data_IF_788640443140
#
_entry.id   IF_788640443140
#
_cell.length_a   1.000
_cell.length_b   1.000
_cell.length_c   1.000
_cell.angle_alpha   90.00
_cell.angle_beta   90.00
_cell.angle_gamma   90.00
#
_symmetry.space_group_name_H-M   'P 1'
#
loop_
_entity.id
_entity.type
_entity.pdbx_description
1 polymer ?
#
# COMPACT_ATOMS: atom_id res chain seq x y z
N UNK A 1 7.37 -50.25 -19.14
CA UNK A 1 7.12 -48.81 -19.09
C UNK A 1 8.06 -47.84 -19.47
N UNK A 2 9.66 -47.68 -18.95
CA UNK A 2 10.79 -47.00 -19.81
C UNK A 2 10.84 -46.07 -20.70
N UNK A 3 10.28 -46.67 -21.80
CA UNK A 3 10.72 -46.09 -23.00
C UNK A 3 9.38 -45.18 -22.92
N UNK A 4 8.27 -44.92 -22.07
CA UNK A 4 7.42 -44.06 -23.17
C UNK A 4 8.23 -42.68 -22.46
N UNK A 5 8.83 -42.69 -21.33
CA UNK A 5 9.34 -41.31 -20.59
C UNK A 5 10.08 -40.56 -21.65
N UNK A 6 11.30 -41.53 -22.34
CA UNK A 6 12.22 -41.40 -23.08
C UNK A 6 11.27 -40.70 -24.59
N UNK A 7 10.48 -40.63 -24.97
CA UNK A 7 9.86 -40.65 -26.14
C UNK A 7 9.11 -39.49 -25.94
N UNK A 8 8.14 -39.01 -24.34
CA UNK A 8 7.95 -37.95 -24.41
C UNK A 8 8.92 -36.82 -24.21
N UNK A 9 9.74 -37.20 -23.55
CA UNK A 9 11.12 -35.96 -23.31
C UNK A 9 11.86 -35.42 -24.99
N UNK A 10 11.92 -36.58 -25.78
CA UNK A 10 12.94 -36.44 -26.79
C UNK A 10 11.75 -35.65 -28.02
N UNK A 11 10.30 -35.60 -27.33
CA UNK A 11 9.29 -34.62 -28.39
C UNK A 11 9.52 -33.57 -27.66
N UNK A 12 9.34 -32.86 -26.96
CA UNK A 12 9.48 -32.09 -26.35
C UNK A 12 10.78 -30.95 -26.48
N UNK A 13 12.24 -31.65 -26.37
CA UNK A 13 13.15 -31.17 -26.77
C UNK A 13 13.20 -30.98 -28.68
N UNK A 14 12.24 -31.85 -29.30
CA UNK A 14 12.30 -31.31 -30.50
C UNK A 14 11.28 -30.16 -30.85
N UNK A 15 10.32 -29.73 -30.10
CA UNK A 15 9.64 -29.25 -30.14
C UNK A 15 9.98 -27.56 -29.59
N UNK A 16 11.13 -28.21 -28.59
CA UNK A 16 11.89 -26.09 -28.74
C UNK A 16 12.59 -25.71 -29.22
N UNK A 17 13.26 -26.79 -30.20
CA UNK A 17 13.99 -26.26 -30.86
C UNK A 17 13.99 -25.84 -32.10
N UNK A 18 12.56 -26.64 -32.41
CA UNK A 18 11.76 -26.09 -33.92
C UNK A 18 11.44 -24.94 -33.71
N UNK A 19 10.74 -24.55 -32.67
CA UNK A 19 10.47 -23.34 -32.23
C UNK A 19 11.25 -22.49 -31.87
N UNK A 20 12.23 -22.35 -31.50
CA UNK A 20 13.16 -21.66 -31.51
C UNK A 20 13.94 -21.44 -32.62
N UNK A 21 14.28 -22.18 -33.81
CA UNK A 21 14.14 -22.22 -35.01
C UNK A 21 13.41 -21.24 -35.73
N UNK A 22 12.15 -21.52 -35.70
CA UNK A 22 10.97 -20.62 -36.41
C UNK A 22 10.70 -19.08 -35.48
N UNK A 23 11.17 -18.84 -34.51
CA UNK A 23 11.34 -17.62 -33.93
C UNK A 23 12.58 -16.54 -34.33
N UNK A 24 13.55 -17.13 -34.30
CA UNK A 24 14.98 -17.02 -35.01
C UNK A 24 14.78 -16.30 -36.43
N UNK A 25 14.21 -17.29 -37.04
CA UNK A 25 14.08 -17.25 -38.79
C UNK A 25 12.98 -16.00 -39.10
N UNK A 26 12.03 -16.18 -38.40
CA UNK A 26 10.62 -15.22 -38.44
C UNK A 26 11.44 -13.59 -38.23
N UNK A 27 12.41 -13.75 -36.57
CA UNK A 27 13.47 -12.61 -36.62
C UNK A 27 13.82 -11.35 -37.46
N UNK A 28 13.39 -10.58 -38.18
CA UNK A 28 14.25 -10.24 -39.16
C UNK A 28 14.89 -8.87 -38.38
N UNK A 29 16.36 -8.63 -37.62
CA UNK A 29 16.99 -7.37 -36.96
C UNK A 29 16.40 -6.51 -38.23
N UNK A 30 15.83 -5.69 -38.35
CA UNK A 30 15.32 -5.06 -39.41
C UNK A 30 13.87 -4.19 -38.84
N UNK A 31 14.47 -2.77 -38.06
CA UNK A 31 13.70 -1.68 -38.08
C UNK A 31 12.95 -2.25 -36.29
N UNK A 32 13.57 -2.32 -34.97
CA UNK A 32 13.71 -1.34 -33.86
C UNK A 32 14.83 -0.63 -34.16
N UNK A 33 13.31 0.27 -34.39
CA UNK A 33 14.24 2.06 -34.17
C UNK A 33 15.00 1.97 -32.53
N UNK A 34 16.42 2.26 -32.64
CA UNK A 34 17.31 2.22 -31.34
C UNK A 34 16.99 3.42 -30.74
N UNK A 35 16.13 4.67 -31.40
CA UNK A 35 15.66 5.75 -30.81
C UNK A 35 14.41 4.99 -30.32
N UNK A 36 13.30 4.97 -30.75
CA UNK A 36 12.35 4.50 -30.39
C UNK A 36 12.25 3.38 -28.85
N UNK A 37 13.12 2.59 -28.58
CA UNK A 37 13.59 1.51 -27.72
C UNK A 37 14.10 2.58 -26.70
N UNK A 38 14.77 3.51 -26.87
CA UNK A 38 15.56 4.76 -26.19
C UNK A 38 14.49 5.42 -25.97
N UNK A 39 13.37 5.70 -26.65
CA UNK A 39 11.84 6.66 -25.98
C UNK A 39 11.28 5.39 -24.87
N UNK A 40 11.07 4.47 -25.27
CA UNK A 40 10.30 3.83 -24.40
C UNK A 40 11.02 3.34 -23.29
N UNK A 41 12.45 3.39 -23.26
CA UNK A 41 13.20 2.87 -21.80
C UNK A 41 13.27 3.69 -21.16
N UNK A 42 13.49 5.36 -22.15
CA UNK A 42 13.70 6.82 -21.09
C UNK A 42 12.33 6.85 -20.23
N UNK A 43 11.13 6.49 -20.86
CA UNK A 43 9.92 6.88 -20.24
C UNK A 43 9.74 5.44 -18.99
N UNK A 44 10.72 4.81 -18.64
CA UNK A 44 10.41 3.77 -18.10
C UNK A 44 11.15 4.49 -16.48
N UNK A 45 11.99 5.07 -16.92
CA UNK A 45 12.76 6.20 -15.71
C UNK A 45 11.50 7.12 -14.55
N UNK A 46 10.47 7.25 -15.04
CA UNK A 46 9.40 8.04 -13.71
C UNK A 46 9.57 7.04 -12.42
N UNK A 47 9.85 7.83 -11.29
CA UNK A 47 9.66 6.87 -10.35
C UNK A 47 8.12 6.41 -10.05
N UNK A 48 7.56 5.11 -9.71
CA UNK A 48 6.41 4.50 -9.66
C UNK A 48 6.71 4.08 -8.23
N UNK A 49 5.46 4.48 -7.82
CA UNK A 49 4.99 3.35 -6.41
C UNK A 49 4.92 2.03 -6.72
N UNK A 50 5.72 1.25 -5.77
CA UNK A 50 6.10 -0.72 -5.88
C UNK A 50 4.86 -1.08 -6.10
N UNK A 51 4.52 -1.88 -6.96
CA UNK A 51 3.42 -2.99 -6.81
C UNK A 51 3.53 -4.17 -6.82
N UNK A 52 2.88 -4.86 -6.87
CA UNK A 52 2.23 -6.63 -6.99
C UNK A 52 2.73 -6.68 -8.58
N UNK A 53 2.48 -7.79 -8.80
CA UNK A 53 2.67 -8.55 -10.08
C UNK A 53 1.03 -8.23 -10.54
N UNK A 54 -0.07 -7.65 -9.80
CA UNK A 54 -1.43 -7.66 -10.07
C UNK A 54 -1.72 -6.23 -10.38
N UNK A 55 -0.58 -5.39 -9.95
CA UNK A 55 -0.65 -4.26 -9.93
C UNK A 55 -1.35 -3.78 -8.80
N UNK A 56 -1.38 -4.38 -7.67
CA UNK A 56 -2.06 -4.43 -6.01
C UNK A 56 -1.43 -3.09 -5.41
N UNK A 57 -1.60 -2.40 -4.60
CA UNK A 57 -0.14 -1.68 -3.72
C UNK A 57 -1.14 -1.70 -2.58
N UNK A 58 0.04 -1.61 -1.57
CA UNK A 58 -0.41 -1.54 -0.02
C UNK A 58 0.49 -0.75 0.84
N UNK A 59 -0.44 -0.01 1.29
CA UNK A 59 0.00 1.08 2.03
C UNK A 59 0.21 0.99 3.46
N UNK A 60 1.14 0.89 4.28
CA UNK A 60 1.04 0.76 5.87
C UNK A 60 0.55 2.30 6.59
N UNK A 61 -0.12 2.42 7.24
CA UNK A 61 -0.71 3.73 7.71
C UNK A 61 -0.53 3.35 9.51
N UNK A 62 0.35 3.94 9.85
CA UNK A 62 0.83 4.18 11.14
C UNK A 62 0.36 4.96 12.12
N UNK A 63 0.07 4.57 13.23
CA UNK A 63 -0.56 6.00 13.70
C UNK A 63 0.38 5.73 15.31
N UNK A 64 0.92 7.14 15.71
CA UNK A 64 1.55 7.28 16.97
C UNK A 64 1.47 7.96 17.92
N UNK A 65 1.52 7.92 19.35
CA UNK A 65 1.39 9.03 20.16
C UNK A 65 1.49 10.33 19.92
N UNK A 66 2.83 10.73 19.65
CA UNK A 66 3.03 11.81 19.27
C UNK A 66 4.87 11.93 18.08
N UNK A 67 4.95 12.56 17.48
CA UNK A 67 6.10 12.69 16.44
C UNK A 67 6.83 13.78 17.05
N UNK A 68 8.29 13.08 16.89
CA UNK A 68 9.79 14.27 17.00
C UNK A 68 9.91 14.22 18.67
N UNK A 69 9.43 13.34 19.50
CA UNK A 69 9.65 13.17 20.99
C UNK A 69 10.14 11.78 21.16
N UNK A 70 11.34 11.95 21.90
CA UNK A 70 11.88 10.45 22.40
C UNK A 70 11.15 9.27 22.97
N UNK A 71 9.82 9.68 23.28
CA UNK A 71 9.09 8.47 24.04
C UNK A 71 7.56 8.45 23.21
N UNK A 72 7.93 8.57 21.60
CA UNK A 72 6.59 8.26 20.76
C UNK A 72 6.23 6.57 20.81
N UNK A 73 5.02 6.35 21.41
CA UNK A 73 4.57 4.88 21.58
C UNK A 73 3.81 4.56 20.36
N UNK A 74 4.06 3.69 19.61
CA UNK A 74 2.84 2.84 18.60
C UNK A 74 1.61 2.73 19.28
N UNK A 75 0.70 3.05 18.86
CA UNK A 75 -1.08 2.94 19.06
C UNK A 75 -1.87 1.73 17.74
N UNK A 76 -1.42 2.55 16.37
CA UNK A 76 -1.60 1.32 15.64
C UNK A 76 -1.73 1.34 14.82
N UNK A 77 -1.11 -0.15 13.63
CA UNK A 77 -0.86 -0.32 12.42
C UNK A 77 -1.80 -1.04 11.31
N UNK A 78 -2.14 -0.52 10.37
CA UNK A 78 -3.33 -0.76 9.48
C UNK A 78 -2.44 -0.99 7.68
N UNK A 79 -2.80 -1.94 7.21
CA UNK A 79 -2.83 -1.73 6.15
C UNK A 79 -3.44 -2.00 4.91
N UNK A 80 -3.37 -0.72 4.38
CA UNK A 80 -4.53 -0.05 3.31
C UNK A 80 -4.03 -0.62 1.88
N UNK A 81 -4.96 -1.32 1.35
CA UNK A 81 -4.43 -2.10 -0.22
C UNK A 81 -5.87 -1.82 -1.01
N UNK A 82 -5.10 -1.57 -2.39
CA UNK A 82 -6.19 -1.33 -3.35
C UNK A 82 -5.63 -1.89 -4.46
N UNK A 83 -6.54 -2.43 -5.34
CA UNK A 83 -6.40 -3.13 -6.80
C UNK A 83 -6.56 -2.66 -7.85
N UNK A 84 -5.91 -1.66 -8.55
CA UNK A 84 -6.24 -0.87 -9.43
C UNK A 84 -7.88 -1.17 -10.90
N UNK A 85 -7.46 -2.48 -10.54
CA UNK A 85 -9.07 -3.11 -11.33
C UNK A 85 -10.00 -3.30 -10.55
N UNK A 86 -9.98 -3.29 -9.22
CA UNK A 86 -11.30 -3.43 -8.04
C UNK A 86 -11.30 -1.30 -7.68
N UNK A 87 -12.77 -1.09 -7.89
CA UNK A 87 -12.97 0.22 -7.08
C UNK A 87 -13.06 -0.25 -5.77
N UNK A 88 -12.39 -0.67 -4.63
CA UNK A 88 -11.87 -1.29 -3.27
C UNK A 88 -10.57 -0.73 -2.62
N UNK A 89 -11.06 -0.06 -1.52
CA UNK A 89 -9.79 0.17 -0.44
C UNK A 89 -9.82 -0.61 0.80
N UNK A 90 -9.31 -2.13 0.55
CA UNK A 90 -9.03 -2.44 1.92
C UNK A 90 -8.55 -2.54 3.16
N UNK A 91 -8.83 -1.92 4.40
CA UNK A 91 -8.16 -1.72 5.42
C UNK A 91 -8.03 -3.21 6.39
N UNK A 92 -6.70 -3.29 6.86
CA UNK A 92 -6.38 -4.64 7.24
C UNK A 92 -5.86 -4.53 9.07
N UNK A 93 -6.58 -4.28 9.75
CA UNK A 93 -5.39 -4.03 10.93
C UNK A 93 -4.72 -5.32 11.42
N UNK A 94 -3.07 -4.66 11.83
CA UNK A 94 -1.60 -5.37 11.98
C UNK A 94 -1.91 -5.33 13.55
N UNK A 95 -2.05 -4.06 13.68
CA UNK A 95 -1.85 -3.88 15.15
C UNK A 95 -2.50 -2.73 15.76
N UNK A 96 -3.37 -2.74 17.29
CA UNK A 96 -3.25 -4.27 17.86
C UNK A 96 -4.39 -5.49 16.71
N UNK A 97 -3.80 -6.58 17.22
CA UNK A 97 -4.99 -7.16 16.45
C UNK A 97 -5.86 -7.71 17.46
N UNK A 98 -7.16 -8.15 16.63
CA UNK A 98 -8.28 -7.93 17.87
C UNK A 98 -8.54 -9.70 18.40
N UNK A 99 -6.86 -9.92 18.52
CA UNK A 99 -6.69 -11.53 19.43
C UNK A 99 -6.79 -10.80 20.65
N UNK A 100 -7.61 -10.89 21.87
CA UNK A 100 -7.13 -10.12 23.07
C UNK A 100 -5.81 -10.38 24.01
N UNK A 101 -5.13 -11.64 23.44
CA UNK A 101 -3.83 -11.78 24.05
C UNK A 101 -3.33 -11.22 22.65
N UNK A 102 -2.02 -10.12 23.42
CA UNK A 102 -1.11 -9.69 23.37
C UNK A 102 -0.27 -10.47 22.35
N UNK A 103 0.11 -10.95 20.98
CA UNK A 103 0.52 -11.77 20.57
C UNK A 103 2.31 -11.54 20.75
N UNK A 104 3.02 -12.66 20.82
CA UNK A 104 4.19 -12.28 20.83
C UNK A 104 5.17 -10.62 19.50
N UNK A 105 4.71 -10.80 18.44
CA UNK A 105 4.48 -10.09 17.79
C UNK A 105 4.06 -8.91 17.73
N UNK A 106 3.13 -8.51 18.27
CA UNK A 106 2.65 -7.13 18.66
C UNK A 106 3.25 -6.57 19.72
N UNK A 107 4.06 -7.37 20.68
CA UNK A 107 5.12 -6.69 21.78
C UNK A 107 6.45 -6.85 20.75
N UNK A 108 6.78 -7.36 20.32
CA UNK A 108 7.47 -6.89 18.88
C UNK A 108 7.76 -5.49 18.54
N UNK A 109 6.92 -5.72 17.61
CA UNK A 109 6.36 -4.06 16.87
C UNK A 109 6.13 -3.15 18.34
N UNK A 110 5.57 -3.15 19.20
CA UNK A 110 5.92 -1.95 20.03
C UNK A 110 7.48 -1.86 20.59
N UNK A 111 7.84 -2.63 20.84
CA UNK A 111 9.52 -2.87 20.92
C UNK A 111 10.53 -2.25 20.25
N UNK A 112 10.44 -2.46 18.98
CA UNK A 112 10.93 -2.10 17.63
C UNK A 112 10.70 -0.66 17.13
N UNK A 113 9.45 -0.38 17.35
CA UNK A 113 8.89 1.27 17.05
C UNK A 113 9.76 2.26 17.19
N UNK A 114 10.21 3.03 16.67
CA UNK A 114 11.41 3.94 16.95
C UNK A 114 11.15 4.90 15.74
N UNK A 115 11.64 6.49 15.79
CA UNK A 115 11.17 7.65 15.38
C UNK A 115 12.54 8.25 15.43
N UNK A 116 13.20 8.19 14.62
CA UNK A 116 14.38 8.48 14.73
C UNK A 116 14.55 10.07 13.67
N UNK A 117 15.05 11.14 14.27
CA UNK A 117 15.67 12.21 13.50
C UNK A 117 17.05 12.22 12.73
N UNK A 118 16.91 12.36 11.43
CA UNK A 118 18.16 12.42 10.90
C UNK A 118 17.86 13.48 9.83
N UNK A 119 19.28 14.73 9.82
CA UNK A 119 19.10 15.50 9.14
C UNK A 119 17.78 16.43 8.58
N UNK A 120 17.53 16.56 9.73
CA UNK A 120 15.75 17.32 9.97
C UNK A 120 14.53 16.14 9.80
N UNK A 121 14.98 15.20 9.26
CA UNK A 121 14.12 13.87 8.51
C UNK A 121 13.63 13.23 9.66
N UNK A 122 12.29 13.38 10.06
CA UNK A 122 11.92 11.83 11.15
C UNK A 122 11.70 10.79 9.96
N UNK A 123 12.52 9.50 10.21
CA UNK A 123 12.27 8.34 9.65
C UNK A 123 11.99 6.74 11.06
N UNK A 124 11.49 6.05 10.27
CA UNK A 124 11.34 4.84 10.87
C UNK A 124 12.17 4.10 11.46
N UNK A 125 12.33 3.13 11.98
CA UNK A 125 13.54 2.26 12.63
C UNK A 125 13.45 1.03 11.43
N UNK A 126 14.43 0.91 10.85
CA UNK A 126 14.75 -0.40 9.95
C UNK A 126 14.22 -1.58 10.72
N UNK A 127 15.21 -1.75 12.08
CA UNK A 127 14.16 -3.50 12.84
C UNK A 127 12.95 -3.29 12.81
N UNK A 128 12.22 -2.10 12.63
CA UNK A 128 10.23 -1.76 12.80
C UNK A 128 9.58 -2.46 11.43
N UNK A 129 10.58 -2.20 10.28
CA UNK A 129 10.15 -2.47 8.99
C UNK A 129 10.82 -4.18 8.87
N UNK A 130 11.85 -4.34 8.94
CA UNK A 130 12.48 -5.47 8.86
C UNK A 130 11.33 -6.64 10.02
N UNK A 131 11.01 -6.47 11.14
CA UNK A 131 10.07 -7.36 11.50
C UNK A 131 8.52 -7.18 11.03
N UNK A 132 8.07 -5.83 10.39
CA UNK A 132 7.26 -6.01 9.09
C UNK A 132 6.95 -7.49 7.92
N UNK A 133 8.39 -7.29 7.34
CA UNK A 133 8.73 -8.30 6.16
C UNK A 133 8.89 -9.55 6.56
N UNK A 134 9.60 -10.01 7.39
CA UNK A 134 9.60 -11.35 8.44
C UNK A 134 8.74 -11.82 8.71
N UNK A 135 7.36 -10.85 9.20
CA UNK A 135 6.24 -11.42 9.36
C UNK A 135 5.30 -11.48 7.81
N UNK A 136 6.23 -11.57 6.52
CA UNK A 136 5.12 -11.51 5.64
C UNK A 136 4.10 -10.26 4.91
N UNK A 137 4.24 -9.33 5.36
CA UNK A 137 3.63 -8.24 5.16
C UNK A 137 4.53 -7.28 4.05
N UNK A 138 3.74 -6.96 2.76
CA UNK A 138 4.50 -6.31 1.81
C UNK A 138 3.40 -4.90 1.71
N UNK A 139 4.09 -3.94 1.14
CA UNK A 139 3.95 -2.57 1.29
C UNK A 139 4.70 -1.56 0.15
N UNK A 140 3.74 -0.92 -0.75
CA UNK A 140 4.79 -0.08 -1.19
C UNK A 140 5.24 1.10 -0.69
N UNK A 141 4.44 1.36 0.65
CA UNK A 141 5.23 2.74 1.37
C UNK A 141 4.63 3.10 2.49
N UNK A 142 5.05 3.52 3.55
CA UNK A 142 4.00 3.93 4.53
C UNK A 142 3.69 5.18 4.69
N UNK A 143 3.27 5.41 5.46
CA UNK A 143 2.61 7.02 6.91
C UNK A 143 2.64 6.43 7.68
N UNK A 144 3.30 7.73 8.73
CA UNK A 144 3.24 7.40 10.37
C UNK A 144 2.18 8.88 10.54
N UNK A 145 0.97 8.70 11.06
CA UNK A 145 0.30 10.09 11.47
C UNK A 145 0.50 9.73 13.06
N UNK A 146 0.22 11.04 13.67
CA UNK A 146 -0.36 11.80 15.35
C UNK A 146 -1.12 11.47 15.79
N UNK A 147 -1.13 11.57 17.04
CA UNK A 147 -2.96 11.93 17.56
C UNK A 147 -3.03 13.61 17.06
N UNK A 148 -2.12 14.31 16.77
CA UNK A 148 -2.67 15.73 16.48
C UNK A 148 -2.92 15.86 14.41
N UNK A 149 -2.33 14.62 14.06
CA UNK A 149 -2.97 14.74 12.64
C UNK A 149 -4.11 13.87 12.29
N UNK A 150 -4.44 13.17 13.37
CA UNK A 150 -5.94 12.01 13.38
C UNK A 150 -6.70 13.36 14.06
N UNK A 151 -6.78 14.45 14.67
CA UNK A 151 -7.85 15.28 14.78
C UNK A 151 -8.33 15.84 14.14
N UNK A 152 -7.02 16.43 13.11
CA UNK A 152 -7.45 16.80 12.07
C UNK A 152 -8.07 16.59 11.19
N UNK A 153 -8.08 14.91 10.73
CA UNK A 153 -8.49 13.73 10.08
C UNK A 153 -10.04 13.92 10.70
N UNK A 154 -10.26 13.95 11.77
CA UNK A 154 -11.35 13.54 12.62
C UNK A 154 -12.38 14.92 12.14
N UNK A 155 -11.97 16.55 12.74
CA UNK A 155 -12.71 17.40 12.50
C UNK A 155 -13.15 17.39 11.38
N UNK A 156 -12.88 16.87 9.52
CA UNK A 156 -13.11 17.28 8.69
C UNK A 156 -14.18 15.71 8.28
N UNK A 157 -13.85 14.41 9.66
CA UNK A 157 -14.90 13.11 9.19
C UNK A 157 -16.19 14.05 10.14
N UNK A 158 -15.92 14.20 10.76
CA UNK A 158 -17.03 14.95 11.90
C UNK A 158 -18.20 15.32 11.12
N UNK A 159 -17.52 16.44 10.48
CA UNK A 159 -18.74 17.56 9.85
C UNK A 159 -19.45 16.65 8.34
N UNK A 160 -19.20 15.16 8.27
CA UNK A 160 -19.54 14.63 7.68
C UNK A 160 -20.90 13.58 8.23
N UNK A 161 -20.02 13.00 9.62
CA UNK A 161 -20.50 11.74 10.32
C UNK A 161 -21.11 12.07 11.75
N UNK A 162 -20.73 13.16 12.13
CA UNK A 162 -21.30 13.21 13.87
C UNK A 162 -20.55 13.02 14.93
N UNK A 163 -20.55 13.43 16.46
CA UNK A 163 -19.46 13.28 17.11
C UNK A 163 -19.05 12.46 17.71
N UNK A 164 -19.22 11.25 17.68
CA UNK A 164 -19.00 9.89 18.40
C UNK A 164 -17.84 8.62 17.56
N UNK A 165 -17.02 9.03 17.20
CA UNK A 165 -16.17 8.06 16.11
C UNK A 165 -14.68 7.95 16.81
N UNK A 166 -14.60 6.09 17.25
CA UNK A 166 -13.92 5.20 17.12
C UNK A 166 -12.35 5.81 16.60
N UNK A 167 -11.65 5.06 16.75
CA UNK A 167 -10.26 5.20 15.82
C UNK A 167 -10.21 4.34 14.61
N UNK A 168 -10.90 3.09 14.44
CA UNK A 168 -11.26 2.45 13.32
C UNK A 168 -12.38 2.53 12.62
N UNK A 169 -13.18 4.06 13.13
CA UNK A 169 -14.20 4.43 12.43
C UNK A 169 -14.13 5.84 11.99
N UNK A 170 -12.55 6.55 11.86
CA UNK A 170 -11.92 7.28 11.71
C UNK A 170 -11.12 7.22 10.10
N UNK A 171 -10.65 6.39 10.23
CA UNK A 171 -9.71 5.77 9.03
C UNK A 171 -11.02 5.04 7.98
N UNK A 172 -12.22 4.64 8.14
CA UNK A 172 -13.31 4.56 7.60
C UNK A 172 -14.17 5.83 7.01
N UNK A 173 -14.12 6.91 7.80
CA UNK A 173 -14.67 7.83 7.59
C UNK A 173 -13.57 9.03 6.53
N UNK A 174 -12.39 8.91 7.12
CA UNK A 174 -11.57 9.91 6.00
C UNK A 174 -11.25 8.66 4.69
N UNK A 175 -11.64 7.66 4.74
CA UNK A 175 -11.66 6.58 3.20
C UNK A 175 -13.22 7.40 2.72
N UNK A 176 -14.05 7.10 3.24
CA UNK A 176 -15.56 7.60 2.84
C UNK A 176 -15.33 9.03 2.48
N UNK A 177 -14.59 10.22 3.18
CA UNK A 177 -14.65 11.22 2.49
C UNK A 177 -13.88 11.57 1.43
N UNK A 178 -12.61 10.95 1.40
CA UNK A 178 -11.86 10.66 0.01
C UNK A 178 -12.91 10.58 -1.56
N UNK A 179 -13.40 9.50 -1.21
CA UNK A 179 -14.42 9.04 -1.69
C UNK A 179 -15.86 10.09 -2.41
N UNK A 180 -15.99 10.80 -1.53
CA UNK A 180 -17.29 11.42 -1.63
C UNK A 180 -16.42 12.57 -1.81
N UNK A 181 -15.37 13.68 -1.95
CA UNK A 181 -15.60 14.80 -1.59
C UNK A 181 -14.00 14.44 -2.91
N UNK A 182 -14.10 13.51 -4.30
CA UNK A 182 -13.33 13.19 -4.91
C UNK A 182 -12.92 14.55 -6.26
N UNK A 183 -13.21 16.14 -5.56
CA UNK A 183 -13.20 16.66 -6.22
C UNK A 183 -11.88 17.73 -6.24
N UNK A 184 -11.18 18.11 -7.11
CA UNK A 184 -9.94 18.47 -6.97
C UNK A 184 -9.66 19.62 -5.94
N UNK A 185 -10.25 20.32 -5.45
CA UNK A 185 -10.00 20.70 -3.66
C UNK A 185 -9.63 19.91 -2.60
N UNK A 186 -10.59 18.34 -2.49
CA UNK A 186 -10.68 17.77 -1.74
C UNK A 186 -9.51 17.12 -1.28
N UNK A 187 -8.79 16.62 -2.34
CA UNK A 187 -7.45 16.34 -2.32
C UNK A 187 -6.08 17.19 -1.99
N UNK A 188 -6.20 18.05 -2.31
CA UNK A 188 -4.97 18.71 -2.52
C UNK A 188 -5.30 19.34 -0.83
N UNK A 189 -6.30 19.20 -0.24
CA UNK A 189 -6.29 19.74 1.01
C UNK A 189 -6.19 18.68 1.87
N UNK A 190 -5.87 17.59 1.53
CA UNK A 190 -6.19 16.36 2.33
C UNK A 190 -4.65 15.82 2.26
N UNK A 191 -3.33 16.09 1.27
CA UNK A 191 -2.45 16.35 0.61
C UNK A 191 -1.71 17.02 1.15
N UNK A 192 -2.22 18.29 1.32
CA UNK A 192 -1.70 19.71 2.26
C UNK A 192 -1.16 19.73 3.64
N UNK A 193 -2.17 18.26 4.41
CA UNK A 193 -2.04 17.92 5.51
C UNK A 193 -0.97 16.88 6.15
N UNK A 194 -0.36 16.49 4.52
CA UNK A 194 0.93 15.42 5.02
C UNK A 194 2.18 16.28 5.52
N UNK A 195 2.78 17.10 4.67
CA UNK A 195 4.05 17.81 4.99
C UNK A 195 4.34 18.54 6.57
N UNK A 196 3.36 18.47 7.21
CA UNK A 196 3.42 19.01 8.72
C UNK A 196 3.36 18.42 9.48
N UNK A 197 2.42 17.15 9.35
CA UNK A 197 1.90 16.17 10.53
C UNK A 197 1.93 14.92 10.09
N UNK A 198 2.39 14.55 9.04
CA UNK A 198 2.93 12.63 8.17
C UNK A 198 4.28 12.66 7.94
N UNK A 199 5.04 11.89 8.65
CA UNK A 199 6.15 11.01 8.45
C UNK A 199 5.53 9.64 6.76
N UNK A 200 6.42 10.07 5.29
CA UNK A 200 6.27 9.62 4.78
C UNK A 200 7.57 8.68 3.91
N UNK A 201 7.64 7.86 3.49
CA UNK A 201 8.71 7.65 2.23
C UNK A 201 8.23 7.38 0.97
N UNK A 202 6.82 8.14 0.94
CA UNK A 202 6.05 8.15 -0.56
C UNK A 202 6.56 9.12 -0.91
N UNK A 203 7.02 9.79 -2.51
CA UNK A 203 6.87 11.19 -2.86
C UNK A 203 5.31 11.33 -3.10
N UNK A 204 5.14 12.61 -2.22
CA UNK A 204 3.86 13.64 -2.34
C UNK A 204 3.20 13.93 -3.62
N UNK A 205 4.10 13.61 -5.12
CA UNK A 205 3.46 14.06 -6.20
C UNK A 205 3.17 12.41 -6.47
N UNK A 206 3.96 11.42 -6.26
CA UNK A 206 3.39 10.00 -6.90
C UNK A 206 2.30 9.98 -6.17
N UNK A 207 1.90 10.06 -5.04
CA UNK A 207 1.17 9.85 -4.29
C UNK A 207 -0.12 10.50 -4.40
N UNK A 208 -0.29 11.65 -5.05
CA UNK A 208 -1.20 12.60 -5.76
C UNK A 208 -1.77 11.98 -6.98
N UNK A 209 -0.72 12.03 -8.00
CA UNK A 209 -1.08 11.44 -9.33
C UNK A 209 -1.35 9.97 -8.57
N UNK A 210 -1.21 9.34 -8.17
CA UNK A 210 -2.34 7.59 -8.14
C UNK A 210 -3.05 7.87 -7.49
N UNK A 211 -3.40 9.18 -6.15
CA UNK A 211 -4.55 9.20 -5.68
C UNK A 211 -5.76 9.79 -7.48
N UNK A 212 -5.34 10.91 -7.85
CA UNK A 212 -6.54 11.38 -9.26
C UNK A 212 -6.34 10.24 -10.28
N UNK A 213 -5.39 8.98 -10.24
CA UNK A 213 -6.20 7.89 -11.23
C UNK A 213 -6.70 7.21 -10.84
N UNK A 214 -6.79 6.70 -9.10
CA UNK A 214 -8.12 6.38 -8.19
C UNK A 214 -9.11 6.75 -8.63
N UNK A 215 -9.55 8.18 -8.50
CA UNK A 215 -10.57 9.06 -8.36
C UNK A 215 -10.97 9.14 -9.41
N UNK A 216 -10.17 9.27 -10.67
CA UNK A 216 -10.58 9.76 -12.26
C UNK A 216 -11.39 7.97 -12.70
N UNK A 217 -10.88 6.93 -11.97
CA UNK A 217 -11.98 5.73 -12.57
C UNK A 217 -13.34 6.13 -11.92
N UNK A 218 -14.39 6.30 -13.14
CA UNK A 218 -15.77 6.69 -12.99
C UNK A 218 -16.36 5.56 -11.60
N UNK A 219 -15.94 4.85 -11.50
CA UNK A 219 -16.24 3.70 -10.53
C UNK A 219 -16.71 4.12 -9.09
N UNK A 220 -17.52 4.01 -7.87
CA UNK A 220 -17.73 4.65 -6.71
C UNK A 220 -16.68 3.67 -6.01
N UNK A 221 -15.66 3.92 -5.40
CA UNK A 221 -14.96 3.45 -4.94
C UNK A 221 -15.25 3.02 -3.22
N UNK A 222 -15.02 1.78 -2.95
CA UNK A 222 -15.84 0.97 -1.73
C UNK A 222 -14.23 1.13 -0.83
N UNK A 223 -14.76 1.35 0.85
CA UNK A 223 -13.85 1.15 1.30
C UNK A 223 -14.17 -0.19 2.28
N UNK A 224 -13.73 -1.23 2.40
CA UNK A 224 -13.77 -2.29 3.30
C UNK A 224 -13.10 -2.30 4.88
N UNK A 225 -13.50 -2.62 5.48
CA UNK A 225 -12.91 -3.46 6.86
C UNK A 225 -13.14 -4.40 6.85
N UNK A 226 -11.88 -5.42 7.78
CA UNK A 226 -12.70 -6.39 8.41
C UNK A 226 -14.10 -6.66 9.54
N UNK A 227 -15.06 -6.96 9.06
CA UNK A 227 -16.05 -6.71 10.17
C UNK A 227 -15.60 -7.65 11.16
N UNK A 228 -15.31 -7.42 12.04
CA UNK A 228 -14.91 -8.23 13.17
C UNK A 228 -16.20 -8.76 13.20
N UNK A 229 -16.45 -10.34 13.19
CA UNK A 229 -17.64 -11.08 13.44
C UNK A 229 -18.05 -10.51 14.98
N UNK A 230 -18.46 -10.04 15.48
CA UNK A 230 -19.24 -9.65 16.20
C UNK A 230 -20.14 -10.56 16.82
N UNK A 231 -19.71 -11.39 17.02
CA UNK A 231 -20.65 -12.66 17.50
C UNK A 231 -21.57 -12.17 18.37
N UNK A 232 -22.98 -11.75 18.33
CA UNK A 232 -23.63 -11.17 18.77
C UNK A 232 -24.30 -12.86 19.61
N UNK A 233 -24.07 -12.76 20.53
CA UNK A 233 -24.25 -14.27 21.08
C UNK A 233 -25.45 -13.39 21.79
N UNK A 234 -26.63 -13.94 21.18
CA UNK A 234 -28.27 -13.47 21.74
C UNK A 234 -28.41 -14.24 22.92
N UNK A 235 -27.98 -13.56 24.34
CA UNK A 235 -28.34 -14.66 25.06
C UNK A 235 -29.87 -14.12 25.57
#
# INVERSE_FOLDING_TARGET
MKNHSLLNFSVFICALVIGFSFSTHFYRPGFIDLAMVKSVAAQEDQPSIPTLNNGQRSYLVIIASAMGRSNSQLESIWLASYLPTEPDIRLLPIYPSDSEVTTDFGQQLVNTFKLSKQNGNVLLSQDFLDLLEEHNYWWSGYVVLDEQALQNISTLAQEAYGKDIQEGIILRAACQRLVLNSGEDGLTQLVSLIPQKAITDLDPQLLEQELEDLLSNKQPIHCSLPVAEVNETIH
#
